data_IF_527389240286
#
_entry.id   IF_527389240286
#
_cell.length_a   1.000
_cell.length_b   1.000
_cell.length_c   1.000
_cell.angle_alpha   90.00
_cell.angle_beta   90.00
_cell.angle_gamma   90.00
#
_symmetry.space_group_name_H-M   'P 1'
#
loop_
_entity.id
_entity.type
_entity.pdbx_description
1 polymer ?
#
# COMPACT_ATOMS: atom_id res chain seq x y z
N UNK A 1 9.71 -7.32 -8.22
CA UNK A 1 8.62 -5.82 -7.35
C UNK A 1 8.04 -5.56 -8.45
N UNK A 2 8.58 -4.75 -9.35
CA UNK A 2 7.50 -3.66 -10.34
C UNK A 2 6.31 -4.56 -10.89
N UNK A 3 6.31 -6.00 -11.80
CA UNK A 3 5.71 -6.86 -12.18
C UNK A 3 4.38 -7.26 -11.17
N UNK A 4 4.99 -7.25 -9.67
CA UNK A 4 4.11 -7.73 -8.49
C UNK A 4 3.18 -6.27 -8.61
N UNK A 5 3.52 -5.13 -8.76
CA UNK A 5 2.77 -4.02 -8.79
C UNK A 5 2.00 -3.75 -9.25
N UNK A 6 2.41 -4.08 -10.95
CA UNK A 6 1.57 -3.24 -12.30
C UNK A 6 0.77 -4.92 -12.19
N UNK A 7 0.78 -6.16 -11.44
CA UNK A 7 -0.32 -6.97 -11.77
C UNK A 7 -1.35 -6.84 -10.80
N UNK A 8 -1.08 -5.93 -9.72
CA UNK A 8 -1.90 -5.32 -8.55
C UNK A 8 -2.52 -4.69 -9.33
N UNK A 9 -2.04 -3.15 -9.69
CA UNK A 9 -3.11 -2.48 -10.18
C UNK A 9 -3.99 -2.69 -11.49
N UNK A 10 -3.62 -3.91 -12.62
CA UNK A 10 -4.37 -4.21 -12.87
C UNK A 10 -5.66 -5.38 -12.76
N UNK A 11 -5.59 -5.78 -12.18
CA UNK A 11 -6.44 -6.53 -11.51
C UNK A 11 -7.43 -5.49 -10.13
N UNK A 12 -7.09 -4.38 -10.49
CA UNK A 12 -8.11 -3.38 -9.87
C UNK A 12 -9.21 -3.02 -11.05
N UNK A 13 -8.46 -3.19 -12.22
CA UNK A 13 -9.23 -2.48 -13.32
C UNK A 13 -10.84 -2.71 -13.30
N UNK A 14 -11.39 -2.04 -13.48
CA UNK A 14 -12.95 -1.93 -13.85
C UNK A 14 -13.53 -2.74 -14.85
N UNK A 15 -12.41 -2.89 -15.93
CA UNK A 15 -12.67 -3.56 -17.35
C UNK A 15 -12.57 -4.70 -17.03
N UNK A 16 -12.65 -5.39 -15.68
CA UNK A 16 -12.44 -6.51 -15.46
C UNK A 16 -13.90 -7.37 -15.28
N UNK A 17 -14.83 -6.83 -14.88
CA UNK A 17 -16.64 -6.83 -14.47
C UNK A 17 -17.30 -6.81 -15.63
N UNK A 18 -16.68 -5.33 -16.47
CA UNK A 18 -17.52 -4.69 -17.60
C UNK A 18 -16.38 -4.16 -18.90
N UNK A 19 -16.54 -4.72 -19.81
CA UNK A 19 -15.44 -4.57 -20.70
C UNK A 19 -15.61 -3.00 -21.37
N UNK A 20 -16.92 -2.44 -21.19
CA UNK A 20 -16.82 -1.15 -21.84
C UNK A 20 -16.34 -0.13 -20.75
N UNK A 21 -15.53 -0.54 -19.37
CA UNK A 21 -15.21 0.27 -18.64
C UNK A 21 -13.95 0.87 -18.74
N UNK A 22 -12.93 1.68 -18.31
CA UNK A 22 -11.53 1.84 -17.84
C UNK A 22 -11.10 0.60 -17.35
N UNK A 23 -9.67 0.49 -18.13
CA UNK A 23 -8.68 -0.42 -17.80
C UNK A 23 -8.16 -0.28 -16.42
N UNK A 24 -8.16 1.05 -16.03
CA UNK A 24 -7.56 1.65 -14.64
C UNK A 24 -8.96 2.18 -13.80
N UNK A 25 -8.22 1.92 -12.36
CA UNK A 25 -9.01 2.31 -11.16
C UNK A 25 -9.29 3.91 -11.82
N UNK A 26 -10.70 4.53 -11.13
CA UNK A 26 -10.74 5.83 -11.10
C UNK A 26 -9.87 6.84 -10.34
N UNK A 27 -9.31 7.69 -10.35
CA UNK A 27 -8.28 8.85 -10.08
C UNK A 27 -8.91 9.36 -7.94
N UNK A 28 -9.82 9.23 -7.96
CA UNK A 28 -10.58 9.41 -6.76
C UNK A 28 -10.33 7.56 -5.45
N UNK A 29 -9.89 6.41 -6.57
CA UNK A 29 -9.33 5.35 -5.77
C UNK A 29 -8.13 5.07 -5.85
N UNK A 30 -7.50 6.36 -5.84
CA UNK A 30 -5.45 6.00 -5.90
C UNK A 30 -5.20 5.59 -4.77
N UNK A 31 -5.50 6.12 -3.70
CA UNK A 31 -5.21 5.76 -2.86
C UNK A 31 -5.67 4.52 -2.08
N UNK A 32 -6.65 3.99 -2.60
CA UNK A 32 -6.93 2.40 -2.24
C UNK A 32 -6.01 1.31 -3.33
N UNK A 33 -5.78 1.67 -4.34
CA UNK A 33 -5.23 1.14 -5.32
C UNK A 33 -3.52 0.98 -5.17
N UNK A 34 -3.32 2.60 -4.88
CA UNK A 34 -1.69 2.43 -3.83
C UNK A 34 -1.32 1.71 -2.98
N UNK A 35 -2.10 1.58 -2.39
CA UNK A 35 -2.38 0.21 -0.99
C UNK A 35 -2.13 -0.57 -1.18
N UNK A 36 -2.75 -1.19 -2.01
CA UNK A 36 -3.08 -2.73 -2.79
C UNK A 36 -1.58 -2.65 -3.70
N UNK A 37 -0.90 -1.88 -4.39
CA UNK A 37 0.36 -2.15 -5.03
C UNK A 37 1.42 -2.22 -4.12
N UNK A 38 1.27 -1.27 -2.78
CA UNK A 38 2.33 -1.45 -1.88
C UNK A 38 2.13 -2.49 -1.14
N UNK A 39 0.87 -3.25 -0.62
CA UNK A 39 0.58 -4.76 -0.58
C UNK A 39 1.74 -5.95 -1.04
N UNK A 40 1.20 -5.88 -2.58
CA UNK A 40 1.56 -6.63 -3.89
C UNK A 40 3.25 -6.50 -2.95
N UNK A 41 3.97 -5.71 -3.36
CA UNK A 41 5.31 -5.32 -4.00
C UNK A 41 6.03 -5.46 -2.15
N UNK A 42 5.47 -5.33 -1.38
CA UNK A 42 6.43 -5.68 0.23
C UNK A 42 5.95 -7.18 0.34
N UNK A 43 4.99 -7.79 0.05
CA UNK A 43 4.62 -9.61 -0.03
C UNK A 43 5.81 -9.62 -0.78
N UNK A 44 6.09 -9.52 -2.27
CA UNK A 44 6.93 -9.87 -3.26
C UNK A 44 8.02 -9.68 -2.55
N UNK A 45 8.68 -8.93 -1.92
CA UNK A 45 10.02 -8.55 -0.86
C UNK A 45 10.04 -9.42 -0.34
N UNK A 46 9.24 -9.97 0.74
CA UNK A 46 9.30 -10.92 1.73
C UNK A 46 9.68 -12.33 0.63
N UNK A 47 8.55 -12.96 0.00
CA UNK A 47 9.18 -13.80 -1.04
C UNK A 47 10.47 -14.06 -1.48
N UNK A 48 11.22 -12.74 -1.88
CA UNK A 48 12.59 -12.54 -2.88
C UNK A 48 13.35 -12.85 -1.39
N UNK A 49 13.06 -12.34 -0.08
CA UNK A 49 14.19 -12.38 0.99
C UNK A 49 14.40 -10.91 0.58
N UNK A 50 14.72 -9.98 -0.31
CA UNK A 50 15.17 -8.97 -0.38
C UNK A 50 14.10 -7.95 0.72
N UNK A 51 13.37 -7.90 1.52
CA UNK A 51 13.20 -7.04 2.47
C UNK A 51 13.99 -7.24 4.07
N UNK A 52 14.00 -6.09 4.72
CA UNK A 52 15.09 -5.85 5.76
C UNK A 52 14.15 -5.97 6.79
N UNK A 53 13.02 -5.73 6.66
CA UNK A 53 11.92 -6.28 7.68
C UNK A 53 11.66 -7.33 8.28
N UNK A 54 11.72 -8.21 9.75
CA UNK A 54 11.36 -9.36 9.51
C UNK A 54 9.42 -9.53 9.95
N UNK A 55 9.16 -9.03 8.59
CA UNK A 55 7.50 -9.17 8.55
C UNK A 55 7.24 -10.64 8.15
N UNK A 56 5.99 -11.09 8.68
CA UNK A 56 5.44 -12.26 7.76
C UNK A 56 4.65 -11.18 6.75
N UNK A 57 4.26 -12.11 5.40
CA UNK A 57 3.44 -11.91 4.49
C UNK A 57 1.98 -11.68 4.99
N UNK A 58 1.79 -12.35 6.23
CA UNK A 58 0.31 -11.99 6.87
C UNK A 58 0.15 -10.46 7.31
N UNK A 59 1.35 -10.34 7.58
CA UNK A 59 1.08 -9.01 8.26
C UNK A 59 1.74 -7.53 8.03
N UNK A 60 1.82 -7.95 6.72
CA UNK A 60 2.00 -7.01 5.35
C UNK A 60 0.94 -5.29 5.54
N UNK A 61 -0.16 -5.97 4.73
CA UNK A 61 -1.51 -4.79 5.32
C UNK A 61 -1.96 -4.67 6.33
N UNK A 62 -1.72 -5.13 7.39
CA UNK A 62 -1.51 -4.09 8.52
C UNK A 62 -0.74 -3.48 8.48
N UNK A 63 0.73 -3.67 8.72
CA UNK A 63 1.89 -2.91 8.82
C UNK A 63 1.90 -1.87 7.68
N UNK A 64 1.55 -1.54 6.37
CA UNK A 64 1.35 -0.94 5.56
C UNK A 64 0.42 -0.05 5.63
N UNK A 65 -1.04 -0.14 6.31
CA UNK A 65 -2.13 0.47 6.68
C UNK A 65 -1.59 1.38 7.81
N UNK A 66 -0.69 0.38 9.05
CA UNK A 66 -0.27 1.83 10.43
C UNK A 66 1.12 3.05 10.05
N UNK A 67 1.54 2.74 8.70
CA UNK A 67 2.48 3.60 7.80
C UNK A 67 2.14 4.59 6.83
N UNK A 68 0.66 4.39 6.30
CA UNK A 68 0.00 5.19 5.66
C UNK A 68 0.06 6.44 5.92
N UNK A 69 0.43 7.25 5.52
CA UNK A 69 0.07 9.16 5.78
C UNK A 69 -1.57 8.97 5.57
N UNK A 70 -2.04 9.55 6.86
CA UNK A 70 -3.20 10.42 6.87
C UNK A 70 -3.39 12.00 6.59
N UNK A 71 -4.43 12.02 6.41
CA UNK A 71 -4.98 14.02 6.17
C UNK A 71 -5.55 14.69 7.07
N UNK A 72 -4.93 14.25 8.84
CA UNK A 72 -5.42 14.79 9.60
C UNK A 72 -4.10 15.14 10.71
N UNK A 73 -4.14 16.39 11.45
CA UNK A 73 -3.70 17.15 12.05
C UNK A 73 -2.85 16.05 13.06
N UNK A 74 -1.83 16.01 13.17
CA UNK A 74 -0.96 15.36 14.59
C UNK A 74 -1.55 16.10 16.10
N UNK A 75 -1.77 15.46 16.71
CA UNK A 75 -1.54 16.04 18.40
C UNK A 75 -0.18 15.95 18.84
N UNK A 76 0.18 16.99 19.01
CA UNK A 76 1.33 17.56 19.44
C UNK A 76 1.06 17.32 20.90
N UNK A 77 2.73 17.24 21.40
CA UNK A 77 2.65 17.27 22.90
C UNK A 77 4.18 18.19 23.25
N UNK A 78 3.83 18.54 23.94
CA UNK A 78 5.28 19.56 24.37
C UNK A 78 5.84 18.72 25.47
N UNK A 79 7.10 18.51 24.60
CA UNK A 79 8.26 17.67 25.79
C UNK A 79 9.44 18.73 25.43
N UNK A 80 9.24 19.30 26.97
CA UNK A 80 10.90 20.10 27.68
C UNK A 80 12.27 19.39 27.85
N UNK A 81 12.33 18.48 27.67
CA UNK A 81 13.46 17.44 27.45
C UNK A 81 13.74 17.15 26.33
N UNK A 82 12.93 16.72 25.41
CA UNK A 82 13.32 16.17 23.96
C UNK A 82 13.46 14.78 23.74
N UNK A 83 12.79 13.73 24.54
CA UNK A 83 13.41 12.38 24.77
C UNK A 83 12.42 11.69 24.46
N UNK A 84 11.50 12.45 22.98
CA UNK A 84 10.26 11.98 22.07
C UNK A 84 11.39 11.96 20.66
#
# INVERSE_FOLDING_TARGET
MLLAGTQALASLAPALKDPDQALLPDFQDARRANFEVAVAVAEQAIDEGSAEVKWKKSEVREKVKAIQWEPVYGTYKYDPKGEV
#
